data_IF_174009714913
#
_entry.id   IF_174009714913
#
_cell.length_a   1.000
_cell.length_b   1.000
_cell.length_c   1.000
_cell.angle_alpha   90.00
_cell.angle_beta   90.00
_cell.angle_gamma   90.00
#
_symmetry.space_group_name_H-M   'P 1'
#
loop_
_entity.id
_entity.type
_entity.pdbx_description
1 polymer ?
#
# COMPACT_ATOMS: atom_id res chain seq x y z
N UNK A 1 -32.94 -1.34 16.72
CA UNK A 1 -32.53 -2.36 16.89
C UNK A 1 -31.33 -2.52 16.27
N UNK A 2 -30.35 -1.80 16.59
CA UNK A 2 -29.27 -1.68 16.27
C UNK A 2 -28.41 -2.54 16.39
N UNK A 3 -27.93 -3.65 14.84
CA UNK A 3 -27.84 -4.22 14.43
C UNK A 3 -25.79 -4.38 14.81
N UNK A 4 -25.65 -4.98 15.86
CA UNK A 4 -24.29 -5.07 16.00
C UNK A 4 -23.47 -5.82 14.85
N UNK A 5 -22.56 -4.87 13.68
CA UNK A 5 -21.89 -5.67 13.15
C UNK A 5 -21.18 -7.05 13.33
N UNK A 6 -21.32 -7.97 12.66
CA UNK A 6 -20.63 -9.17 12.89
C UNK A 6 -18.74 -9.01 12.83
N UNK A 7 -18.62 -9.98 13.89
CA UNK A 7 -17.18 -9.84 13.51
C UNK A 7 -16.44 -10.75 12.54
N UNK A 8 -15.36 -10.51 12.34
CA UNK A 8 -14.41 -11.41 11.43
C UNK A 8 -14.75 -12.65 11.68
N UNK A 9 -14.54 -13.34 13.03
CA UNK A 9 -14.33 -14.84 13.31
C UNK A 9 -15.87 -15.26 13.11
N UNK A 10 -17.13 -14.33 12.57
CA UNK A 10 -18.42 -15.10 12.94
C UNK A 10 -18.59 -14.76 11.55
N UNK A 11 -18.14 -13.89 10.57
CA UNK A 11 -18.27 -14.09 9.11
C UNK A 11 -17.52 -15.35 8.58
N UNK A 12 -16.64 -15.28 9.19
CA UNK A 12 -15.92 -17.17 8.42
C UNK A 12 -16.71 -17.74 8.91
N UNK A 13 -16.54 -18.14 10.04
CA UNK A 13 -17.48 -19.66 10.39
C UNK A 13 -18.74 -19.38 9.41
N UNK A 14 -19.59 -18.48 9.21
CA UNK A 14 -20.83 -18.43 7.91
C UNK A 14 -20.50 -18.97 6.77
N UNK A 15 -18.68 -18.19 6.45
CA UNK A 15 -18.80 -18.48 5.04
C UNK A 15 -18.09 -19.91 4.53
N UNK A 16 -17.28 -20.37 5.74
CA UNK A 16 -17.24 -21.91 6.14
C UNK A 16 -17.85 -22.93 5.75
N UNK A 17 -19.54 -22.36 6.19
CA UNK A 17 -20.61 -23.14 6.02
C UNK A 17 -21.28 -22.86 4.47
N UNK A 18 -20.40 -21.97 3.68
CA UNK A 18 -21.21 -21.81 2.52
C UNK A 18 -21.95 -20.46 2.24
N UNK A 19 -22.13 -19.47 3.72
CA UNK A 19 -22.36 -18.09 3.34
C UNK A 19 -22.30 -17.56 2.47
N UNK A 20 -22.58 -16.87 0.98
CA UNK A 20 -21.59 -15.97 0.51
C UNK A 20 -21.77 -15.03 0.79
N UNK A 21 -22.88 -14.11 1.92
CA UNK A 21 -22.89 -12.68 2.12
C UNK A 21 -22.23 -12.41 3.13
N UNK A 22 -21.67 -13.38 4.13
CA UNK A 22 -20.89 -14.05 5.11
C UNK A 22 -19.45 -13.54 4.54
N UNK A 23 -19.15 -14.30 3.36
CA UNK A 23 -18.21 -14.31 2.67
C UNK A 23 -18.10 -12.84 1.77
N UNK A 24 -18.68 -12.32 1.10
CA UNK A 24 -18.65 -11.33 0.86
C UNK A 24 -18.61 -9.93 1.51
N UNK A 25 -19.29 -10.07 2.70
CA UNK A 25 -19.16 -8.96 3.78
C UNK A 25 -17.70 -9.27 4.43
N UNK A 26 -16.96 -10.14 4.40
CA UNK A 26 -15.28 -10.40 5.25
C UNK A 26 -14.45 -9.84 3.95
N UNK A 27 -14.65 -10.10 2.34
CA UNK A 27 -13.71 -9.48 2.07
C UNK A 27 -13.46 -7.89 1.62
N UNK A 28 -14.85 -7.40 1.45
CA UNK A 28 -15.31 -6.10 1.83
C UNK A 28 -14.51 -5.64 2.69
N UNK A 29 -14.66 -5.63 3.99
CA UNK A 29 -13.80 -5.69 5.23
C UNK A 29 -12.60 -4.94 4.87
N UNK A 30 -11.53 -6.41 4.16
CA UNK A 30 -10.50 -6.61 4.00
C UNK A 30 -10.09 -6.17 2.27
N UNK A 31 -10.77 -5.81 1.74
CA UNK A 31 -10.19 -5.89 0.27
C UNK A 31 -9.27 -4.23 0.07
N UNK A 32 -9.79 -3.20 0.41
CA UNK A 32 -9.33 -1.94 0.62
C UNK A 32 -7.88 -1.97 1.24
N UNK A 33 -7.34 -2.74 2.40
CA UNK A 33 -6.12 -3.13 3.31
C UNK A 33 -5.14 -3.50 2.08
N UNK A 34 -5.86 -4.53 1.18
CA UNK A 34 -5.14 -5.39 0.44
C UNK A 34 -4.59 -4.70 -0.80
N UNK A 35 -5.49 -4.08 -1.61
CA UNK A 35 -5.58 -2.99 -2.91
C UNK A 35 -4.68 -1.96 -2.07
N UNK A 36 -4.64 -1.43 -0.76
CA UNK A 36 -3.26 -0.57 -0.36
C UNK A 36 -2.11 -0.70 0.00
N UNK A 37 -1.79 -1.82 0.43
CA UNK A 37 -0.44 -2.63 0.34
C UNK A 37 -0.27 -2.80 -1.25
N UNK A 38 -0.61 -3.68 -1.98
CA UNK A 38 -0.46 -3.38 -3.37
C UNK A 38 0.05 -3.07 -3.73
N UNK A 39 -0.87 -1.82 -3.88
CA UNK A 39 -0.52 -0.28 -4.69
C UNK A 39 0.72 0.47 -4.32
N UNK A 40 1.60 0.18 -2.88
CA UNK A 40 2.64 0.88 -2.55
C UNK A 40 3.64 -0.35 -2.50
N UNK A 41 3.33 -1.40 -2.69
CA UNK A 41 4.64 -2.15 -3.41
C UNK A 41 4.73 -1.95 -5.37
N UNK A 42 3.44 -1.68 -6.18
CA UNK A 42 3.94 -2.23 -7.47
C UNK A 42 4.07 -0.86 -7.99
N UNK A 43 3.58 0.47 -7.37
CA UNK A 43 2.94 1.82 -7.85
C UNK A 43 2.52 1.70 -8.60
N UNK A 44 2.11 1.00 -10.00
CA UNK A 44 0.99 1.28 -11.21
C UNK A 44 -0.32 0.73 -10.46
N UNK A 45 -1.35 1.21 -10.22
CA UNK A 45 -2.78 0.73 -10.49
C UNK A 45 -3.28 -0.36 -10.75
N UNK A 46 -3.00 -0.43 -12.08
CA UNK A 46 -3.37 -1.59 -13.15
C UNK A 46 -3.01 -2.82 -12.56
N UNK A 47 -1.84 -3.33 -11.97
CA UNK A 47 -1.01 -4.08 -11.54
C UNK A 47 -1.52 -4.97 -10.13
N UNK A 48 -1.63 -2.87 -9.10
CA UNK A 48 -2.21 -3.44 -7.66
C UNK A 48 -3.54 -4.36 -7.94
N UNK A 49 -4.59 -3.79 -8.86
CA UNK A 49 -5.90 -4.22 -8.74
C UNK A 49 -5.92 -5.94 -9.16
N UNK A 50 -4.76 -6.37 -10.43
CA UNK A 50 -4.74 -7.60 -10.54
C UNK A 50 -4.06 -8.25 -9.32
N UNK A 51 -3.17 -7.89 -8.67
CA UNK A 51 -2.46 -8.51 -7.59
C UNK A 51 -3.21 -8.87 -6.14
N UNK A 52 -4.17 -8.04 -5.84
CA UNK A 52 -5.30 -8.06 -5.04
C UNK A 52 -6.35 -9.07 -5.58
N UNK A 53 -6.76 -8.87 -7.00
CA UNK A 53 -7.72 -9.80 -7.09
C UNK A 53 -7.50 -11.15 -7.14
N UNK A 54 -5.82 -11.45 -7.16
CA UNK A 54 -5.15 -12.80 -6.85
C UNK A 54 -4.98 -13.34 -5.36
N UNK A 55 -4.54 -11.97 -4.25
CA UNK A 55 -4.44 -12.72 -3.28
C UNK A 55 -6.07 -12.92 -2.43
N UNK A 56 -7.32 -11.87 -2.78
CA UNK A 56 -8.32 -12.27 -2.44
C UNK A 56 -8.83 -13.64 -2.74
N UNK A 57 -8.64 -14.36 -3.91
CA UNK A 57 -8.97 -15.36 -4.69
C UNK A 57 -8.30 -16.57 -3.81
N UNK A 58 -6.89 -16.11 -3.56
CA UNK A 58 -6.22 -17.22 -2.74
C UNK A 58 -6.71 -17.15 -1.09
N UNK A 59 -7.47 -15.98 -0.74
CA UNK A 59 -7.36 -16.32 0.84
C UNK A 59 -8.77 -17.05 0.92
N UNK A 60 -9.47 -16.44 0.03
CA UNK A 60 -11.18 -17.15 -0.27
C UNK A 60 -10.83 -18.41 -0.30
N UNK A 61 -10.05 -18.95 -1.30
CA UNK A 61 -9.69 -20.44 -1.63
C UNK A 61 -9.13 -21.06 -0.99
N UNK A 62 -8.39 -20.37 0.85
CA UNK A 62 -8.00 -21.26 1.46
C UNK A 62 -8.62 -20.78 2.51
N UNK A 63 -9.35 -20.36 2.85
CA UNK A 63 -10.28 -20.04 4.06
C UNK A 63 -10.77 -20.98 4.62
N UNK A 64 -11.43 -22.22 4.07
CA UNK A 64 -11.52 -23.54 4.73
C UNK A 64 -10.67 -24.09 5.66
N UNK A 65 -9.49 -24.23 5.56
CA UNK A 65 -8.16 -24.04 6.25
C UNK A 65 -8.12 -23.46 7.10
N UNK A 66 -8.48 -21.83 7.68
CA UNK A 66 -8.36 -21.34 8.42
C UNK A 66 -8.91 -21.56 9.99
N UNK A 67 -8.02 -22.13 10.79
CA UNK A 67 -8.39 -22.58 12.36
C UNK A 67 -8.59 -21.35 13.37
N UNK A 68 -8.31 -20.31 12.85
CA UNK A 68 -8.86 -19.18 14.07
C UNK A 68 -7.67 -19.67 14.87
N UNK A 69 -6.58 -19.89 14.62
CA UNK A 69 -4.93 -20.01 15.45
C UNK A 69 -4.64 -18.38 15.68
N UNK A 70 -4.82 -17.46 14.95
CA UNK A 70 -4.82 -16.21 14.58
C UNK A 70 -5.47 -15.01 14.20
N UNK A 71 -5.64 -13.84 14.64
CA UNK A 71 -6.38 -12.76 13.95
C UNK A 71 -6.75 -13.62 12.18
N UNK A 72 -7.73 -13.27 11.71
CA UNK A 72 -8.03 -13.00 10.17
C UNK A 72 -7.21 -12.26 9.81
N UNK A 73 -6.98 -10.94 9.84
CA UNK A 73 -6.22 -10.25 9.31
C UNK A 73 -4.42 -10.38 9.44
N UNK A 74 -3.84 -10.80 10.44
CA UNK A 74 -2.16 -11.69 10.52
C UNK A 74 -2.25 -12.94 9.28
N UNK A 75 -3.45 -13.32 9.22
CA UNK A 75 -3.43 -14.68 8.67
C UNK A 75 -3.29 -14.37 7.02
N UNK A 76 -4.27 -13.34 6.64
CA UNK A 76 -4.16 -12.79 5.16
C UNK A 76 -3.48 -11.97 4.77
N UNK A 77 -2.22 -10.99 6.05
CA UNK A 77 -1.32 -10.44 6.19
C UNK A 77 -0.20 -11.41 5.23
N UNK A 78 -0.02 -12.55 5.40
CA UNK A 78 0.78 -13.61 5.34
C UNK A 78 0.79 -13.76 3.94
N UNK A 79 -0.56 -14.07 3.03
CA UNK A 79 -0.77 -14.60 1.94
C UNK A 79 -0.47 -13.11 1.06
N UNK A 80 -0.79 -12.04 1.05
CA UNK A 80 -0.91 -10.82 0.75
C UNK A 80 0.80 -10.55 0.47
N UNK A 81 1.44 -10.76 1.96
CA UNK A 81 2.82 -10.42 1.16
C UNK A 81 3.69 -11.52 0.59
N UNK A 82 3.71 -12.74 1.34
CA UNK A 82 4.02 -13.55 0.42
C UNK A 82 3.44 -13.46 -1.22
N UNK A 83 2.43 -13.38 -1.61
CA UNK A 83 2.09 -12.68 -3.43
C UNK A 83 3.38 -11.49 -3.42
N UNK A 84 3.03 -10.69 -2.88
CA UNK A 84 3.88 -9.27 -2.94
C UNK A 84 5.47 -9.48 -3.56
N UNK A 85 5.51 -10.73 -2.60
CA UNK A 85 6.87 -10.81 -2.86
C UNK A 85 7.88 -11.36 -4.27
N UNK A 86 6.55 -12.75 -4.79
CA UNK A 86 6.64 -12.98 -5.89
C UNK A 86 5.97 -12.62 -6.99
N UNK A 87 4.88 -11.18 -7.35
CA UNK A 87 4.79 -10.59 -8.19
C UNK A 87 5.39 -10.19 -9.13
N UNK A 88 4.95 -10.37 -10.69
CA UNK A 88 6.31 -10.28 -11.48
C UNK A 88 6.74 -8.39 -10.89
N UNK A 89 8.32 -8.35 -11.48
CA UNK A 89 9.01 -7.68 -11.41
C UNK A 89 8.30 -6.17 -11.69
N UNK A 90 7.94 -5.33 -11.55
CA UNK A 90 7.68 -4.24 -12.24
C UNK A 90 8.80 -3.68 -13.19
N UNK A 91 8.64 -2.62 -14.24
CA UNK A 91 9.49 -2.24 -15.00
C UNK A 91 10.72 -1.01 -14.12
N UNK A 92 10.68 -0.65 -12.88
CA UNK A 92 10.86 0.01 -12.40
C UNK A 92 12.04 -0.68 -11.79
N UNK A 93 11.47 -2.12 -11.11
CA UNK A 93 12.49 -2.97 -10.35
C UNK A 93 13.50 -3.97 -11.63
N UNK A 94 12.97 -4.18 -12.58
CA UNK A 94 13.75 -4.73 -13.71
C UNK A 94 14.97 -3.91 -13.98
N UNK A 95 14.57 -2.69 -13.92
CA UNK A 95 15.97 -1.73 -14.38
C UNK A 95 16.79 -1.33 -12.81
N UNK A 96 15.93 -1.91 -12.18
CA UNK A 96 16.83 -2.10 -10.80
C UNK A 96 17.21 -0.79 -9.99
N UNK A 97 16.13 0.10 -10.26
CA UNK A 97 16.48 1.50 -10.44
C UNK A 97 16.70 1.73 -8.58
N UNK A 98 17.74 2.51 -7.95
CA UNK A 98 18.07 3.35 -7.12
C UNK A 98 17.76 4.30 -6.79
N UNK A 99 18.08 4.64 -5.57
CA UNK A 99 17.81 6.44 -5.28
C UNK A 99 18.89 6.97 -5.98
N UNK A 100 20.48 6.60 -6.12
CA UNK A 100 20.81 7.60 -7.20
C UNK A 100 20.36 8.07 -8.85
N UNK A 101 19.55 6.81 -9.28
CA UNK A 101 18.88 7.07 -10.80
C UNK A 101 17.50 7.59 -10.53
N UNK A 102 16.64 7.67 -9.24
CA UNK A 102 15.78 8.76 -9.07
C UNK A 102 16.26 10.11 -9.09
N UNK A 103 16.95 10.49 -8.14
CA UNK A 103 18.05 11.71 -8.35
C UNK A 103 18.17 12.04 -9.57
N UNK A 104 18.54 11.70 -10.27
CA UNK A 104 19.55 12.06 -11.36
C UNK A 104 18.04 12.15 -12.43
N UNK A 105 16.96 11.37 -12.15
CA UNK A 105 15.44 11.52 -12.99
C UNK A 105 14.90 12.92 -12.77
N UNK A 106 14.82 13.28 -11.27
CA UNK A 106 14.14 14.28 -10.76
C UNK A 106 14.48 15.16 -11.18
N UNK A 107 16.29 15.70 -11.03
CA UNK A 107 17.08 16.69 -11.44
C UNK A 107 17.00 16.62 -12.93
N UNK A 108 16.88 15.76 -14.01
CA UNK A 108 16.55 16.17 -15.41
C UNK A 108 14.97 16.97 -15.90
N UNK A 109 14.03 16.24 -14.85
CA UNK A 109 12.49 17.07 -14.91
C UNK A 109 12.42 18.48 -14.88
N UNK A 110 12.61 19.28 -15.91
CA UNK A 110 12.37 20.68 -15.93
C UNK A 110 10.93 20.94 -15.37
N UNK A 111 11.18 22.33 -14.40
CA UNK A 111 10.44 22.98 -13.52
C UNK A 111 9.54 23.92 -14.58
N UNK A 112 8.41 23.53 -14.16
CA UNK A 112 7.23 24.69 -14.33
C UNK A 112 5.67 24.47 -13.86
N UNK A 113 5.26 25.56 -13.69
CA UNK A 113 4.38 25.84 -12.94
C UNK A 113 3.32 25.57 -13.55
N UNK A 114 2.22 25.05 -12.81
CA UNK A 114 0.93 24.78 -13.25
C UNK A 114 0.17 26.06 -13.00
N UNK A 115 -0.95 25.98 -13.35
CA UNK A 115 -2.42 26.50 -13.14
C UNK A 115 -2.59 26.21 -11.88
N UNK A 116 -2.87 27.66 -10.80
CA UNK A 116 -3.69 26.94 -9.66
C UNK A 116 -4.87 26.35 -9.69
N UNK A 117 -5.72 25.92 -10.92
CA UNK A 117 -6.44 25.29 -10.94
C UNK A 117 -5.99 23.87 -10.89
N UNK A 118 -5.14 23.06 -10.77
CA UNK A 118 -4.28 21.97 -11.01
C UNK A 118 -4.14 21.46 -9.85
N UNK A 119 -4.57 21.58 -8.77
CA UNK A 119 -3.81 21.28 -7.12
C UNK A 119 -4.23 19.52 -7.40
N UNK A 120 -5.27 19.54 -7.95
CA UNK A 120 -5.21 17.84 -7.83
C UNK A 120 -4.24 16.82 -8.23
N UNK A 121 -3.75 17.48 -9.78
CA UNK A 121 -2.01 17.09 -10.05
C UNK A 121 -1.18 16.94 -9.38
N UNK A 122 -1.09 18.66 -8.85
CA UNK A 122 -0.09 18.56 -7.79
C UNK A 122 0.29 17.65 -6.31
N UNK A 123 -1.25 17.18 -5.81
CA UNK A 123 -1.48 16.38 -5.14
C UNK A 123 -1.13 14.85 -5.43
N UNK A 124 -1.34 14.49 -6.83
CA UNK A 124 -1.44 12.99 -7.52
C UNK A 124 0.18 13.24 -7.59
N UNK A 125 0.96 14.53 -8.39
CA UNK A 125 2.43 14.00 -8.29
C UNK A 125 3.21 13.81 -7.01
N UNK A 126 2.43 14.82 -6.04
CA UNK A 126 2.99 14.26 -4.67
C UNK A 126 2.93 12.45 -4.10
N UNK A 127 2.13 12.28 -3.90
CA UNK A 127 1.59 11.10 -3.93
C UNK A 127 2.43 9.95 -4.18
N UNK A 128 1.97 10.06 -5.83
CA UNK A 128 2.58 9.38 -6.69
C UNK A 128 4.11 9.65 -6.47
N UNK A 129 5.38 10.64 -6.36
CA UNK A 129 6.80 10.90 -6.52
C UNK A 129 7.12 10.24 -5.13
N UNK A 130 5.94 10.53 -4.03
CA UNK A 130 6.99 9.79 -2.74
C UNK A 130 6.64 8.08 -2.37
N UNK A 131 5.11 7.35 -3.57
CA UNK A 131 5.12 6.19 -3.40
C UNK A 131 6.16 5.79 -4.29
N UNK A 132 6.62 6.14 -5.21
CA UNK A 132 7.76 5.91 -6.42
C UNK A 132 8.95 5.77 -5.41
N UNK A 133 9.50 6.37 -4.61
CA UNK A 133 10.59 6.82 -3.70
C UNK A 133 10.64 5.21 -3.45
N UNK A 134 9.50 4.25 -2.58
CA UNK A 134 9.82 2.68 -2.40
C UNK A 134 10.05 1.64 -3.56
N UNK A 135 10.54 2.43 -4.39
CA UNK A 135 10.36 1.27 -5.13
C UNK A 135 12.39 1.35 -5.71
N UNK A 136 13.01 2.16 -4.77
CA UNK A 136 14.43 2.22 -4.60
C UNK A 136 14.70 1.24 -3.53
N UNK A 137 13.79 1.04 -3.13
CA UNK A 137 14.21 -0.08 -1.66
C UNK A 137 13.76 -1.69 -2.31
N UNK A 138 14.83 -2.53 -1.65
CA UNK A 138 14.21 -3.81 -1.73
C UNK A 138 13.27 -4.37 -1.45
N UNK A 139 12.09 -5.41 -2.02
CA UNK A 139 10.44 -5.86 -1.63
C UNK A 139 10.83 -6.23 -0.05
N UNK A 140 12.10 -6.38 0.58
CA UNK A 140 11.38 -7.19 2.02
C UNK A 140 11.63 -5.88 2.94
N UNK A 141 12.70 -4.59 2.47
CA UNK A 141 12.58 -3.51 3.08
C UNK A 141 11.43 -2.86 2.45
N UNK A 142 11.07 -2.71 1.55
CA UNK A 142 9.66 -2.14 1.08
C UNK A 142 8.61 -2.54 2.20
N UNK A 143 8.45 -4.09 2.22
CA UNK A 143 7.22 -4.46 3.07
C UNK A 143 7.30 -4.25 4.60
N UNK A 144 8.64 -4.17 5.30
CA UNK A 144 8.72 -4.41 6.39
C UNK A 144 8.19 -2.07 6.41
N UNK A 145 8.63 -1.54 5.71
CA UNK A 145 8.09 -0.24 5.55
C UNK A 145 7.07 0.20 5.59
N UNK A 146 6.22 -0.70 4.43
CA UNK A 146 4.67 0.12 4.65
C UNK A 146 3.93 -0.63 5.75
N UNK A 147 4.17 -1.82 5.96
CA UNK A 147 3.59 -2.46 7.17
C UNK A 147 3.74 -2.08 8.33
N UNK A 148 5.30 -1.57 8.89
CA UNK A 148 5.34 -0.94 10.21
C UNK A 148 5.07 0.46 10.02
N UNK A 149 5.71 1.36 9.23
CA UNK A 149 5.53 2.68 8.92
C UNK A 149 4.41 3.03 8.64
N UNK A 150 4.03 2.78 7.99
CA UNK A 150 2.78 3.28 6.48
C UNK A 150 1.31 3.19 7.72
N UNK A 151 1.42 1.57 7.65
CA UNK A 151 0.13 1.04 7.80
C UNK A 151 -0.07 0.82 10.00
N UNK A 152 1.54 0.86 10.58
CA UNK A 152 1.23 1.30 11.71
C UNK A 152 1.14 -0.47 12.41
N UNK A 153 1.40 -1.59 11.78
CA UNK A 153 1.53 -2.69 12.09
C UNK A 153 1.94 -2.78 13.38
N UNK A 154 2.15 -3.79 14.23
CA UNK A 154 3.22 -4.03 15.43
C UNK A 154 4.08 -5.23 14.71
N UNK A 155 5.30 -4.71 15.45
CA UNK A 155 7.01 -6.06 14.97
C UNK A 155 6.54 -6.80 14.94
N UNK A 156 5.58 -7.39 15.72
CA UNK A 156 5.36 -8.89 15.72
C UNK A 156 4.45 -9.13 14.71
N UNK A 157 3.15 -8.55 14.54
CA UNK A 157 2.68 -8.80 13.39
C UNK A 157 2.84 -8.75 12.29
N UNK A 158 3.82 -7.94 11.66
CA UNK A 158 4.37 -7.32 10.45
C UNK A 158 5.69 -8.51 10.48
N UNK A 159 6.77 -8.62 11.58
CA UNK A 159 7.40 -9.99 11.49
C UNK A 159 6.84 -11.14 10.73
N UNK A 160 5.70 -11.43 11.84
CA UNK A 160 4.71 -12.95 11.30
C UNK A 160 4.24 -12.96 9.98
N UNK A 161 3.93 -11.60 8.84
CA UNK A 161 3.76 -11.87 8.16
C UNK A 161 5.02 -11.52 6.89
N UNK A 162 5.63 -11.22 7.50
CA UNK A 162 7.06 -11.23 6.13
C UNK A 162 8.09 -12.66 6.44
N UNK A 163 7.33 -13.24 7.36
CA UNK A 163 7.86 -14.82 7.63
C UNK A 163 9.29 -14.14 8.07
N UNK A 164 9.67 -13.90 8.98
CA UNK A 164 11.29 -13.55 9.75
C UNK A 164 11.09 -12.96 11.23
N UNK A 165 11.67 -13.29 12.02
CA UNK A 165 12.00 -12.62 13.69
C UNK A 165 12.05 -11.44 13.37
N UNK A 166 11.50 -10.97 14.67
CA UNK A 166 11.29 -9.44 14.87
C UNK A 166 12.45 -8.59 15.18
N UNK A 167 13.49 -9.15 15.54
CA UNK A 167 14.21 -8.18 15.59
C UNK A 167 14.93 -8.06 13.75
N UNK A 168 15.08 -9.46 13.27
CA UNK A 168 15.23 -8.96 12.13
C UNK A 168 14.33 -7.91 11.30
N UNK A 169 12.75 -8.05 11.51
CA UNK A 169 11.97 -6.88 11.18
C UNK A 169 12.54 -5.86 11.50
N UNK A 170 12.81 -5.40 12.63
CA UNK A 170 13.34 -4.30 13.59
C UNK A 170 14.70 -3.73 12.57
N UNK A 171 15.64 -4.25 11.74
CA UNK A 171 16.51 -3.81 11.09
C UNK A 171 16.37 -3.76 9.43
N UNK A 172 15.31 -4.50 8.93
CA UNK A 172 14.43 -4.43 7.40
C UNK A 172 14.22 -2.56 7.71
N UNK A 173 13.11 -2.69 8.33
CA UNK A 173 12.39 -1.01 9.16
C UNK A 173 13.27 -0.38 9.11
N UNK A 174 14.28 -0.44 10.03
CA UNK A 174 15.13 0.94 10.07
C UNK A 174 16.21 1.17 8.79
N UNK A 175 16.82 -0.05 8.04
CA UNK A 175 17.11 0.51 7.05
C UNK A 175 16.33 0.84 6.58
N UNK A 176 15.46 0.56 6.04
CA UNK A 176 14.57 1.52 5.01
C UNK A 176 13.77 2.89 5.38
N UNK A 177 13.83 3.22 6.86
CA UNK A 177 14.09 4.72 6.97
C UNK A 177 14.85 5.07 6.78
N UNK A 178 16.05 4.91 7.11
CA UNK A 178 17.40 5.67 7.49
C UNK A 178 17.58 5.91 5.64
N UNK A 179 17.28 5.22 4.65
CA UNK A 179 17.86 5.47 3.45
C UNK A 179 17.11 6.15 2.50
N UNK A 180 15.55 6.08 3.25
CA UNK A 180 14.11 7.12 2.44
C UNK A 180 14.63 8.82 3.15
N UNK A 181 14.94 8.27 4.15
CA UNK A 181 14.92 9.51 5.20
C UNK A 181 16.04 10.14 4.50
N UNK A 182 17.59 9.73 4.14
CA UNK A 182 19.12 10.29 3.44
C UNK A 182 18.43 10.77 2.14
N UNK A 183 17.64 9.98 1.63
CA UNK A 183 16.94 10.54 -0.02
C UNK A 183 16.58 11.66 0.21
N UNK A 184 15.27 11.63 0.70
CA UNK A 184 13.98 12.93 1.29
C UNK A 184 15.03 13.99 1.59
N UNK A 185 15.78 13.80 2.67
CA UNK A 185 16.02 15.03 3.51
C UNK A 185 17.70 15.66 1.65
N UNK A 186 17.81 15.01 1.35
CA UNK A 186 19.02 15.24 0.45
C UNK A 186 18.29 16.51 -0.76
N UNK A 187 17.32 15.22 -1.54
CA UNK A 187 16.03 16.41 -2.87
C UNK A 187 15.07 16.43 -2.46
N UNK A 188 14.27 16.20 -1.44
CA UNK A 188 12.51 16.61 -1.54
C UNK A 188 12.88 17.78 -0.39
N UNK A 189 12.09 19.00 -1.31
CA UNK A 189 11.67 19.95 -0.23
C UNK A 189 10.37 20.55 0.67
N UNK A 190 10.06 18.79 0.49
CA UNK A 190 8.58 18.45 1.71
C UNK A 190 9.28 18.07 2.58
N UNK A 191 10.64 17.43 2.44
CA UNK A 191 11.35 17.46 3.91
C UNK A 191 12.59 18.54 4.64
N UNK A 192 13.03 18.45 3.50
CA UNK A 192 13.81 19.81 3.57
C UNK A 192 13.94 21.02 2.88
N UNK A 193 12.95 22.27 3.13
CA UNK A 193 12.92 23.08 2.09
C UNK A 193 13.67 23.85 1.59
N UNK A 194 15.51 24.06 1.87
CA UNK A 194 16.38 24.07 1.40
C UNK A 194 16.55 23.35 0.31
N UNK A 195 16.01 22.08 0.10
CA UNK A 195 16.10 22.20 -1.40
C UNK A 195 15.27 22.04 -2.52
N UNK A 196 15.73 22.10 -3.35
CA UNK A 196 15.09 23.24 -4.98
C UNK A 196 13.57 22.12 -5.14
N UNK A 197 13.60 21.10 -5.25
CA UNK A 197 12.53 20.42 -5.25
C UNK A 197 11.22 20.70 -5.07
N UNK A 198 10.00 21.27 -5.85
CA UNK A 198 8.85 20.99 -5.45
C UNK A 198 7.84 20.80 -6.37
N UNK A 199 6.81 19.59 -5.62
CA UNK A 199 5.63 19.34 -6.21
C UNK A 199 4.83 20.05 -7.34
N UNK A 200 4.98 21.17 -7.45
CA UNK A 200 3.40 21.83 -8.08
C UNK A 200 4.50 22.68 -9.09
N UNK A 201 5.65 22.28 -9.18
CA UNK A 201 6.79 22.87 -10.19
C UNK A 201 7.21 21.48 -11.52
N UNK A 202 7.11 20.01 -10.37
CA UNK A 202 7.49 18.86 -11.25
C UNK A 202 6.22 17.96 -12.23
N UNK A 203 5.11 18.79 -11.05
CA UNK A 203 4.21 17.94 -12.01
C UNK A 203 3.61 17.74 -13.67
N UNK A 204 3.92 19.06 -14.11
CA UNK A 204 3.87 19.15 -15.50
C UNK A 204 4.76 18.01 -16.18
N UNK A 205 6.23 17.85 -15.62
CA UNK A 205 7.98 17.33 -15.94
C UNK A 205 6.81 15.79 -16.03
N UNK A 206 6.41 15.48 -14.82
CA UNK A 206 6.09 14.47 -14.66
C UNK A 206 4.84 13.76 -15.47
N UNK A 207 3.98 14.68 -16.30
CA UNK A 207 2.63 14.59 -17.38
C UNK A 207 3.50 14.13 -18.03
N UNK A 208 4.82 14.80 -18.43
CA UNK A 208 5.44 15.09 -20.23
C UNK A 208 6.27 13.14 -20.13
N UNK A 209 7.02 13.28 -18.77
CA UNK A 209 7.66 11.17 -18.56
C UNK A 209 6.45 10.53 -18.64
N UNK A 210 5.28 10.85 -17.99
CA UNK A 210 4.07 9.89 -18.47
C UNK A 210 4.19 9.06 -17.43
N UNK A 211 4.50 10.08 -16.27
CA UNK A 211 4.74 9.53 -14.35
C UNK A 211 3.70 9.53 -13.65
N UNK A 212 2.74 10.73 -14.56
CA UNK A 212 1.77 11.40 -14.21
C UNK A 212 0.34 11.63 -15.39
N UNK A 213 -0.85 10.64 -15.63
CA UNK A 213 -1.85 10.26 -16.17
C UNK A 213 -2.62 11.49 -15.44
N UNK A 214 -3.05 12.74 -16.23
CA UNK A 214 -4.17 13.31 -16.20
C UNK A 214 -5.32 13.38 -15.76
N UNK A 215 -5.83 11.98 -17.10
CA UNK A 215 -6.96 11.63 -16.96
C UNK A 215 -7.21 10.35 -16.53
N UNK A 216 -6.00 9.83 -15.64
CA UNK A 216 -6.25 9.02 -14.90
C UNK A 216 -5.19 8.98 -13.75
N UNK A 217 -5.94 9.39 -12.88
CA UNK A 217 -5.25 9.40 -11.35
C UNK A 217 -5.76 8.44 -10.28
N UNK A 218 -4.25 7.56 -10.43
CA UNK A 218 -3.90 6.41 -9.57
C UNK A 218 -4.67 7.05 -8.33
N UNK A 219 -3.81 7.74 -7.19
CA UNK A 219 -3.71 8.03 -6.17
C UNK A 219 -4.69 8.98 -5.06
N UNK A 220 -5.30 10.05 -6.17
CA UNK A 220 -5.87 10.94 -5.57
C UNK A 220 -7.33 11.03 -5.80
N UNK A 221 -8.21 9.68 -6.89
CA UNK A 221 -9.54 9.63 -7.06
C UNK A 221 -9.87 8.56 -5.99
N UNK A 222 -11.07 8.30 -5.28
CA UNK A 222 -11.84 6.98 -4.55
C UNK A 222 -11.50 7.11 -3.05
N UNK A 223 -10.62 8.24 -2.78
CA UNK A 223 -10.35 8.31 -1.48
C UNK A 223 -11.01 7.98 -0.13
N UNK A 224 -11.54 6.67 0.93
CA UNK A 224 -11.95 6.18 1.46
C UNK A 224 -11.59 7.24 3.06
N UNK A 225 -10.60 7.33 3.44
CA UNK A 225 -9.51 7.58 4.50
C UNK A 225 -8.36 8.03 4.61
N UNK A 226 -7.61 8.88 5.43
CA UNK A 226 -6.53 8.34 5.56
C UNK A 226 -5.88 7.46 6.38
N UNK A 227 -4.25 6.94 6.40
CA UNK A 227 -3.87 6.14 7.25
C UNK A 227 -3.91 6.39 8.35
N UNK A 228 -3.62 7.69 8.82
CA UNK A 228 -3.71 8.26 10.20
C UNK A 228 -4.15 7.79 11.17
N UNK A 229 -5.67 7.16 11.49
CA UNK A 229 -6.01 5.85 12.44
C UNK A 229 -5.51 5.61 13.15
N UNK A 230 -5.21 4.26 12.79
CA UNK A 230 -4.33 3.46 13.18
C UNK A 230 -2.69 3.48 13.55
N UNK A 231 -2.04 4.10 13.25
CA UNK A 231 -0.43 4.48 13.09
C UNK A 231 0.12 5.26 14.02
N UNK A 232 -0.84 6.10 15.17
CA UNK A 232 -0.28 7.27 16.21
C UNK A 232 0.22 6.53 17.31
N UNK A 233 0.14 5.19 17.29
CA UNK A 233 0.88 4.69 18.46
C UNK A 233 2.23 4.60 18.23
N UNK A 234 2.80 3.83 17.13
CA UNK A 234 4.08 3.42 17.23
C UNK A 234 5.24 4.71 16.55
N UNK A 235 4.54 6.69 16.90
CA UNK A 235 5.44 7.54 16.06
C UNK A 235 6.29 7.69 17.37
N UNK A 236 6.29 7.03 18.49
CA UNK A 236 7.06 7.61 19.92
C UNK A 236 8.47 6.54 19.73
N UNK A 237 8.84 5.84 19.42
CA UNK A 237 9.83 5.46 19.36
C UNK A 237 10.93 5.84 18.24
N UNK A 238 10.24 6.82 17.25
CA UNK A 238 11.40 7.20 16.16
C UNK A 238 11.92 8.79 16.76
N UNK A 239 12.97 9.06 16.17
CA UNK A 239 13.59 10.28 16.07
C UNK A 239 12.96 11.62 15.44
N UNK A 240 13.02 12.48 15.54
CA UNK A 240 12.36 13.73 15.58
C UNK A 240 12.29 13.76 13.63
N UNK A 241 13.37 13.52 13.55
CA UNK A 241 14.07 13.21 12.19
C UNK A 241 13.35 12.48 10.93
N UNK A 242 13.21 11.52 11.90
CA UNK A 242 12.08 10.35 11.21
C UNK A 242 11.07 10.63 10.99
N UNK A 243 10.67 11.10 11.93
CA UNK A 243 9.13 11.65 12.19
C UNK A 243 8.39 11.80 10.90
N UNK A 244 8.76 13.51 10.42
CA UNK A 244 8.81 13.84 9.47
C UNK A 244 8.51 13.32 7.96
N UNK A 245 9.76 12.74 7.67
CA UNK A 245 9.18 11.92 6.14
C UNK A 245 8.56 10.73 6.43
N UNK A 246 8.34 9.84 7.30
CA UNK A 246 7.36 8.76 7.59
C UNK A 246 6.24 9.56 7.48
N UNK A 247 5.70 11.06 8.27
CA UNK A 247 4.41 10.83 8.52
C UNK A 247 3.53 11.84 6.67
N UNK A 248 4.77 12.19 6.19
CA UNK A 248 4.35 11.93 4.61
C UNK A 248 3.43 10.70 3.93
N UNK A 249 4.02 9.66 4.17
CA UNK A 249 3.51 8.18 3.59
C UNK A 249 2.27 7.90 4.51
N UNK A 250 2.40 7.92 5.93
CA UNK A 250 1.09 8.03 6.43
C UNK A 250 -0.16 9.07 6.08
N UNK A 251 0.04 9.71 6.02
CA UNK A 251 -0.78 10.88 5.45
C UNK A 251 -1.10 10.63 4.11
N UNK A 252 -1.30 9.50 3.56
CA UNK A 252 -1.54 9.55 2.38
C UNK A 252 -2.51 8.90 2.27
N UNK A 253 -3.82 8.85 1.48
CA UNK A 253 -5.11 8.31 1.18
C UNK A 253 -4.75 6.72 1.37
N UNK A 254 -5.66 6.45 1.73
CA UNK A 254 -6.22 4.95 1.68
C UNK A 254 -7.39 4.85 0.76
N UNK A 255 -6.65 3.93 -0.44
CA UNK A 255 -8.30 3.89 -1.53
C UNK A 255 -9.23 3.00 -1.56
N UNK A 256 -9.96 2.79 -1.94
CA UNK A 256 -11.00 2.28 -1.93
C UNK A 256 -10.66 0.60 -2.93
N UNK A 257 -10.12 1.16 -4.22
CA UNK A 257 -9.68 0.03 -5.05
C UNK A 257 -11.21 -0.23 -5.97
N UNK A 258 -11.24 -0.66 -7.00
CA UNK A 258 -12.10 -1.78 -7.70
C UNK A 258 -13.14 -2.63 -6.37
N UNK A 259 -14.50 -2.61 -6.94
CA UNK A 259 -15.44 -3.91 -6.37
C UNK A 259 -15.33 -5.62 -6.51
N UNK A 260 -13.71 -5.88 -5.96
CA UNK A 260 -13.09 -6.88 -5.79
C UNK A 260 -14.22 -8.25 -5.40
N UNK A 261 -15.09 -7.81 -4.07
CA UNK A 261 -15.72 -8.79 -3.36
C UNK A 261 -16.85 -8.70 -4.56
N UNK A 262 -17.56 -8.18 -4.75
CA UNK A 262 -18.70 -7.94 -6.16
C UNK A 262 -18.46 -8.86 -6.92
N UNK A 263 -16.70 -8.79 -7.73
CA UNK A 263 -16.37 -9.73 -9.03
C UNK A 263 -16.15 -11.17 -8.55
N UNK A 264 -15.71 -11.26 -7.27
CA UNK A 264 -15.66 -12.57 -6.75
C UNK A 264 -16.74 -13.24 -6.32
N UNK A 265 -17.76 -12.25 -6.18
CA UNK A 265 -18.95 -13.24 -5.67
C UNK A 265 -19.35 -13.63 -7.21
N UNK A 266 -19.72 -12.79 -8.05
CA UNK A 266 -19.78 -13.19 -9.57
C UNK A 266 -19.30 -14.47 -10.28
N UNK A 267 -17.82 -14.91 -9.53
CA UNK A 267 -17.21 -16.19 -9.75
C UNK A 267 -17.45 -17.12 -9.09
N UNK A 268 -17.86 -16.74 -7.91
CA UNK A 268 -18.10 -18.07 -6.86
C UNK A 268 -19.65 -18.66 -7.28
N UNK A 269 -20.47 -17.54 -7.55
CA UNK A 269 -21.96 -18.00 -8.21
C UNK A 269 -21.68 -18.70 -9.37
N UNK A 270 -21.23 -18.85 -10.01
CA UNK A 270 -20.50 -19.77 -11.06
C UNK A 270 -20.04 -21.10 -10.94
N UNK A 271 -19.33 -21.20 -9.72
CA UNK A 271 -18.90 -22.72 -9.88
C UNK A 271 -19.67 -22.98 -8.22
N UNK A 272 -20.62 -23.18 -8.05
CA UNK A 272 -21.73 -23.84 -7.13
C UNK A 272 -20.92 -23.60 -5.52
N UNK A 273 -20.21 -22.79 -5.80
CA UNK A 273 -19.95 -22.03 -4.39
C UNK A 273 -21.50 -22.67 -2.72
N UNK A 274 -21.05 -23.29 -2.05
CA UNK A 274 -22.14 -23.49 -1.22
C UNK A 274 -23.01 -24.56 -1.32
N UNK A 275 -22.99 -25.45 -1.97
CA UNK A 275 -23.92 -27.02 -2.65
C UNK A 275 -23.07 -27.92 -1.84
N UNK A 276 -22.88 -27.68 -0.29
CA UNK A 276 -22.99 -29.28 0.43
C UNK A 276 -23.85 -28.96 1.46
#
# INVERSE_FOLDING_TARGET
>A
MDTIPMTDETLITHAQGGDMDALDSLVRRHQSWVFNLALRMVWRREVAEDATQEILIKAVTHLGSFEGRSKFSTWLHRIAVNHLLNVRKSEMEEKAMTFTDMAESLDSIQDEALPVETQVLVQEAKIGCITAMLMCLDRRQRLAFILGEVFGESTETAAAALDVTPANFRQLLSRARKDLYQFMNDKCGLVNTANPCRCARKARGFIREGWLDPANLQFSKDRIASVQQQAAVHLDELQDLDRQHAELYRMQPMLAGPDFAGSLRDILARSGFGRI
#
